data_IF_714531294625
#
_entry.id   IF_714531294625
#
_cell.length_a   1.000
_cell.length_b   1.000
_cell.length_c   1.000
_cell.angle_alpha   90.00
_cell.angle_beta   90.00
_cell.angle_gamma   90.00
#
_symmetry.space_group_name_H-M   'P 1'
#
loop_
_entity.id
_entity.type
_entity.pdbx_description
1 polymer ?
#
# COMPACT_ATOMS: atom_id res chain seq x y z
N UNK A 1 -46.33 0.88 -29.14
CA UNK A 1 -45.99 1.11 -27.54
C UNK A 1 -44.80 0.25 -27.44
N UNK A 2 -44.16 -0.61 -28.63
CA UNK A 2 -43.00 -1.41 -28.46
C UNK A 2 -42.02 -0.23 -28.25
N UNK A 3 -41.64 0.21 -29.27
CA UNK A 3 -40.30 1.25 -29.60
C UNK A 3 -40.69 2.32 -28.25
N UNK A 4 -41.59 2.64 -27.37
CA UNK A 4 -41.33 3.50 -25.99
C UNK A 4 -40.84 2.58 -25.62
N UNK A 5 -40.86 1.41 -25.44
CA UNK A 5 -40.18 0.52 -23.58
C UNK A 5 -39.00 0.71 -24.33
N UNK A 6 -38.51 0.41 -25.66
CA UNK A 6 -37.24 0.32 -25.79
C UNK A 6 -36.39 1.78 -25.48
N UNK A 7 -36.74 2.67 -25.64
CA UNK A 7 -36.96 3.81 -25.28
C UNK A 7 -36.03 4.11 -24.33
N UNK A 8 -37.23 3.70 -23.52
CA UNK A 8 -37.00 3.75 -21.62
C UNK A 8 -36.17 2.44 -21.27
N UNK A 9 -35.97 2.17 -21.56
CA UNK A 9 -34.64 1.54 -21.17
C UNK A 9 -33.27 2.05 -21.34
N UNK A 10 -33.20 2.41 -22.73
CA UNK A 10 -32.22 3.02 -23.54
C UNK A 10 -31.80 3.86 -22.54
N UNK A 11 -32.69 4.60 -22.19
CA UNK A 11 -32.53 6.37 -21.54
C UNK A 11 -32.03 6.15 -20.04
N UNK A 12 -32.78 4.80 -19.45
CA UNK A 12 -32.31 4.44 -18.56
C UNK A 12 -31.07 3.91 -18.35
N UNK A 13 -30.41 3.11 -19.23
CA UNK A 13 -28.63 2.83 -19.43
C UNK A 13 -27.98 3.77 -19.41
N UNK A 14 -28.59 5.09 -20.39
CA UNK A 14 -28.10 6.42 -20.78
C UNK A 14 -27.72 6.73 -18.82
N UNK A 15 -28.32 7.34 -18.02
CA UNK A 15 -28.07 7.76 -16.71
C UNK A 15 -27.82 6.46 -15.86
N UNK A 16 -27.52 5.21 -15.85
CA UNK A 16 -26.44 4.46 -15.52
C UNK A 16 -25.13 5.01 -15.84
N UNK A 17 -25.25 5.08 -17.37
CA UNK A 17 -23.57 4.94 -17.63
C UNK A 17 -22.64 6.04 -17.08
N UNK A 18 -23.74 7.22 -16.54
CA UNK A 18 -23.32 8.52 -16.10
C UNK A 18 -22.91 8.42 -15.04
N UNK A 19 -23.28 7.92 -13.99
CA UNK A 19 -22.74 7.48 -12.50
C UNK A 19 -21.14 6.77 -12.93
N UNK A 20 -21.24 5.89 -13.73
CA UNK A 20 -19.94 5.02 -13.84
C UNK A 20 -18.46 5.62 -14.49
N UNK A 21 -19.14 6.83 -15.68
CA UNK A 21 -17.94 7.53 -15.69
C UNK A 21 -17.60 8.53 -14.82
N UNK A 22 -18.44 8.99 -13.78
CA UNK A 22 -18.00 9.49 -13.03
C UNK A 22 -17.43 9.45 -11.90
N UNK A 23 -17.67 8.17 -11.42
CA UNK A 23 -16.91 7.88 -10.13
C UNK A 23 -15.44 6.98 -10.50
N UNK A 24 -15.24 6.98 -12.07
CA UNK A 24 -13.76 6.55 -12.83
C UNK A 24 -13.13 7.74 -12.64
N UNK A 25 -13.82 9.33 -12.43
CA UNK A 25 -13.22 10.04 -12.37
C UNK A 25 -12.52 10.62 -10.80
N UNK A 26 -13.53 9.91 -10.07
CA UNK A 26 -13.31 10.41 -8.49
C UNK A 26 -12.09 9.43 -8.23
N UNK A 27 -11.97 7.91 -8.24
CA UNK A 27 -11.20 7.67 -8.61
C UNK A 27 -9.64 8.03 -8.65
N UNK A 28 -9.30 8.18 -10.02
CA UNK A 28 -8.06 8.66 -10.20
C UNK A 28 -8.18 9.95 -9.91
N UNK A 29 -8.95 10.96 -9.40
CA UNK A 29 -8.71 12.09 -8.45
C UNK A 29 -8.01 11.63 -7.15
N UNK A 30 -8.69 10.94 -6.53
CA UNK A 30 -8.05 10.06 -5.02
C UNK A 30 -6.62 9.62 -5.57
N UNK A 31 -6.05 8.30 -6.42
CA UNK A 31 -4.87 8.21 -6.96
C UNK A 31 -4.09 9.68 -6.73
N UNK A 32 -4.24 10.46 -7.59
CA UNK A 32 -3.29 11.94 -7.56
C UNK A 32 -2.98 12.20 -6.74
N UNK A 33 -3.93 12.38 -5.31
CA UNK A 33 -3.58 12.84 -4.12
C UNK A 33 -2.89 11.63 -3.48
N UNK A 34 -3.12 10.82 -3.41
CA UNK A 34 -2.66 9.83 -2.66
C UNK A 34 -0.63 10.00 -3.03
N UNK A 35 -0.22 9.88 -4.40
CA UNK A 35 0.41 10.09 -5.63
C UNK A 35 0.99 11.28 -4.53
N UNK A 36 0.69 12.60 -4.32
CA UNK A 36 1.27 14.08 -4.19
C UNK A 36 1.34 13.79 -2.37
N UNK A 37 0.70 13.10 -1.62
CA UNK A 37 1.04 12.67 -0.53
C UNK A 37 2.09 12.00 -0.02
N UNK A 38 1.86 11.01 -1.19
CA UNK A 38 3.61 9.74 -0.99
C UNK A 38 4.61 11.02 -1.04
N UNK A 39 4.66 12.05 -2.68
CA UNK A 39 5.47 13.09 -2.30
C UNK A 39 5.75 13.81 -1.59
N UNK A 40 5.05 14.37 -0.84
CA UNK A 40 5.21 15.35 0.52
C UNK A 40 5.89 15.02 1.64
N UNK A 41 5.25 13.04 1.83
CA UNK A 41 5.72 12.65 3.22
C UNK A 41 7.14 12.37 3.04
N UNK A 42 7.78 12.77 1.84
CA UNK A 42 9.34 12.49 1.84
C UNK A 42 9.41 10.68 2.07
N UNK A 43 8.28 9.82 1.54
CA UNK A 43 8.34 9.02 2.01
C UNK A 43 8.24 8.12 0.57
N UNK A 44 9.40 8.73 -0.33
CA UNK A 44 10.13 7.85 -1.68
C UNK A 44 10.65 6.40 -1.23
N UNK A 45 10.89 5.91 0.14
CA UNK A 45 11.84 4.78 0.76
C UNK A 45 11.06 3.90 1.01
N UNK A 46 9.29 3.53 0.58
CA UNK A 46 8.15 3.12 1.46
C UNK A 46 7.95 1.64 0.59
N UNK A 47 8.65 1.80 -0.78
CA UNK A 47 7.88 0.65 -1.91
C UNK A 47 9.22 -0.73 -1.64
N UNK A 48 10.04 -0.83 -0.89
CA UNK A 48 11.00 -2.43 -0.99
C UNK A 48 11.29 -2.66 -0.08
N UNK A 49 11.54 -1.98 1.28
CA UNK A 49 11.56 -2.54 2.72
C UNK A 49 10.98 -2.36 3.69
N UNK A 50 9.44 -1.79 3.69
CA UNK A 50 8.95 -1.37 4.49
C UNK A 50 8.63 -3.02 5.66
N UNK A 51 9.45 -3.36 6.60
CA UNK A 51 9.48 -4.76 7.65
C UNK A 51 7.87 -3.83 8.49
N UNK A 52 7.00 -4.62 8.87
CA UNK A 52 6.23 -4.25 9.24
C UNK A 52 5.90 -4.19 10.32
N UNK A 53 5.32 -3.07 11.29
CA UNK A 53 5.45 -2.44 12.81
C UNK A 53 5.60 -3.18 13.60
N UNK A 54 4.83 -4.20 13.41
CA UNK A 54 5.13 -5.73 14.75
C UNK A 54 6.12 -6.24 14.36
N UNK A 55 6.70 -6.70 12.92
CA UNK A 55 8.00 -7.08 12.85
C UNK A 55 9.48 -6.42 13.56
N UNK A 56 9.00 -4.96 13.44
CA UNK A 56 9.87 -4.57 14.02
C UNK A 56 10.38 -3.94 15.74
N UNK A 57 8.99 -4.09 15.94
CA UNK A 57 8.68 -4.36 17.49
C UNK A 57 9.68 -5.62 17.97
N UNK A 58 9.14 -6.58 17.28
CA UNK A 58 9.87 -8.22 17.69
C UNK A 58 11.82 -8.00 17.40
N UNK A 59 11.79 -7.10 16.35
CA UNK A 59 13.29 -7.42 16.12
C UNK A 59 14.30 -6.20 17.18
N UNK A 60 13.27 -5.38 17.59
CA UNK A 60 13.89 -4.39 18.79
C UNK A 60 13.90 -5.26 20.06
N UNK A 61 13.03 -5.72 20.37
CA UNK A 61 12.90 -7.08 21.49
C UNK A 61 13.74 -7.98 21.67
N UNK A 62 14.39 -8.43 20.43
CA UNK A 62 15.37 -9.54 20.33
C UNK A 62 17.17 -8.82 20.12
N UNK A 63 16.96 -7.82 20.07
CA UNK A 63 17.66 -6.86 19.74
C UNK A 63 18.19 -6.61 21.24
N UNK A 64 17.07 -6.00 21.77
CA UNK A 64 17.67 -5.81 23.95
C UNK A 64 18.06 -6.94 24.50
N UNK A 65 16.77 -8.11 23.98
CA UNK A 65 17.81 -9.49 24.55
C UNK A 65 19.02 -9.95 24.07
N UNK A 66 20.01 -9.10 23.61
CA UNK A 66 20.94 -9.50 23.01
C UNK A 66 21.23 -10.91 21.86
N UNK A 67 20.02 -11.27 21.31
CA UNK A 67 19.66 -12.09 20.61
C UNK A 67 19.69 -11.52 19.05
N UNK A 68 20.77 -10.91 18.42
CA UNK A 68 20.78 -10.04 17.50
C UNK A 68 20.97 -10.97 16.30
N UNK A 69 21.48 -12.32 16.16
CA UNK A 69 21.29 -13.22 14.97
C UNK A 69 19.61 -13.72 15.01
N UNK A 70 19.06 -13.49 16.16
CA UNK A 70 17.27 -14.20 15.89
C UNK A 70 16.49 -13.20 15.03
N UNK A 71 16.96 -11.23 15.73
CA UNK A 71 16.44 -10.20 14.74
C UNK A 71 16.60 -10.14 13.60
N UNK A 72 18.07 -10.27 13.13
CA UNK A 72 18.11 -10.26 11.59
C UNK A 72 17.53 -10.98 10.87
N UNK A 73 17.70 -12.95 11.51
CA UNK A 73 16.55 -13.95 10.80
C UNK A 73 15.10 -13.35 10.40
N UNK A 74 14.76 -12.78 11.60
CA UNK A 74 13.77 -12.66 11.80
C UNK A 74 13.13 -11.46 10.37
N UNK A 75 13.74 -10.54 10.26
CA UNK A 75 14.00 -9.23 9.37
C UNK A 75 13.87 -9.89 7.96
N UNK A 76 14.86 -10.95 7.65
CA UNK A 76 15.08 -11.34 6.81
C UNK A 76 14.06 -12.75 6.07
N UNK A 77 13.67 -12.96 6.85
CA UNK A 77 12.17 -14.22 6.88
C UNK A 77 11.10 -13.29 6.33
N UNK A 78 10.77 -12.61 7.22
CA UNK A 78 9.65 -11.65 6.94
C UNK A 78 9.37 -10.46 5.62
N UNK A 79 10.88 -10.07 5.04
CA UNK A 79 11.51 -9.05 4.07
C UNK A 79 12.38 -9.77 3.20
N UNK A 80 11.90 -9.26 1.77
CA UNK A 80 12.93 -9.77 0.51
C UNK A 80 14.06 -8.83 0.71
N UNK A 81 14.59 -8.74 2.09
CA UNK A 81 16.22 -8.02 2.37
C UNK A 81 17.11 -9.28 2.13
N UNK A 82 18.37 -8.59 1.93
CA UNK A 82 19.67 -9.45 2.26
C UNK A 82 20.34 -9.77 3.46
N UNK A 83 21.38 -10.55 3.75
CA UNK A 83 21.72 -10.64 4.98
C UNK A 83 22.38 -9.09 5.16
N UNK A 84 22.92 -8.70 4.19
CA UNK A 84 23.52 -7.42 4.98
C UNK A 84 22.78 -6.67 5.05
N UNK A 85 22.14 -6.34 3.82
CA UNK A 85 20.38 -5.06 4.28
C UNK A 85 20.06 -5.26 5.71
N UNK A 86 19.79 -6.79 6.07
CA UNK A 86 18.60 -7.44 7.11
C UNK A 86 19.90 -6.90 8.73
N UNK A 87 20.81 -7.02 8.28
CA UNK A 87 22.17 -6.33 9.33
C UNK A 87 21.51 -5.63 9.64
N UNK A 88 22.26 -4.73 8.52
CA UNK A 88 22.14 -2.80 9.07
C UNK A 88 20.80 -2.54 9.33
N UNK A 89 19.94 -2.91 9.00
CA UNK A 89 18.72 -2.81 9.63
C UNK A 89 18.35 -2.77 10.67
N UNK A 90 18.99 -3.67 11.18
CA UNK A 90 18.87 -3.99 12.96
C UNK A 90 19.84 -3.94 13.61
N UNK A 91 20.97 -3.09 13.02
CA UNK A 91 22.04 -1.83 14.10
C UNK A 91 21.29 -0.91 13.84
N UNK A 92 20.52 -0.62 12.79
CA UNK A 92 19.90 0.96 12.85
C UNK A 92 18.73 0.79 14.22
N UNK A 93 18.10 -0.55 14.42
CA UNK A 93 17.37 -0.34 15.33
C UNK A 93 17.36 0.52 17.06
N UNK A 94 16.99 1.22 17.73
CA UNK A 94 17.11 1.37 18.76
C UNK A 94 16.76 1.02 20.11
#
# INVERSE_FOLDING_TARGET
>A
MEYSAIALVCIVGLLAYREISALKREIRSQEKRLDQLAKLTGHGDLSSHLVPDEIKEQAIQLKRAGKEVEAVKKIREETQMDLVEAKEYVDRLV
#
